data_IF_092952187546
#
_entry.id   IF_092952187546
#
_cell.length_a   1.000
_cell.length_b   1.000
_cell.length_c   1.000
_cell.angle_alpha   90.00
_cell.angle_beta   90.00
_cell.angle_gamma   90.00
#
_symmetry.space_group_name_H-M   'P 1'
#
loop_
_entity.id
_entity.type
_entity.pdbx_description
1 polymer ?
#
# COMPACT_ATOMS: atom_id res chain seq x y z
N UNK A 1 0.91 2.36 -24.38
CA UNK A 1 0.96 1.21 -23.79
C UNK A 1 -0.81 0.73 -22.91
N UNK A 2 -1.48 0.14 -24.00
CA UNK A 2 -2.76 0.14 -22.95
C UNK A 2 -2.51 -1.18 -22.13
N UNK A 3 -2.67 -0.56 -21.11
CA UNK A 3 -3.02 -1.56 -20.15
C UNK A 3 -4.04 -2.86 -20.32
N UNK A 4 -3.96 -3.69 -20.52
CA UNK A 4 -4.84 -4.76 -20.52
C UNK A 4 -6.05 -5.04 -18.90
N UNK A 5 -7.21 -4.18 -19.08
CA UNK A 5 -7.55 -3.98 -17.75
C UNK A 5 -8.05 -5.33 -17.27
N UNK A 6 -7.49 -6.12 -16.86
CA UNK A 6 -7.58 -7.69 -15.85
C UNK A 6 -8.16 -7.48 -15.03
N UNK A 7 -9.67 -8.10 -15.30
CA UNK A 7 -11.02 -7.69 -14.09
C UNK A 7 -10.70 -9.19 -13.23
N UNK A 8 -10.63 -8.93 -12.23
CA UNK A 8 -10.53 -9.36 -10.91
C UNK A 8 -11.76 -9.89 -10.27
N UNK A 9 -12.17 -10.79 -10.27
CA UNK A 9 -13.85 -11.77 -9.62
C UNK A 9 -14.07 -10.93 -8.46
N UNK A 10 -14.45 -10.32 -7.86
CA UNK A 10 -15.12 -9.90 -6.69
C UNK A 10 -16.09 -11.01 -6.00
N UNK A 11 -16.21 -11.58 -5.08
CA UNK A 11 -17.10 -12.07 -4.29
C UNK A 11 -17.44 -11.99 -3.48
N UNK A 12 -19.06 -11.50 -3.11
CA UNK A 12 -19.37 -11.06 -2.13
C UNK A 12 -20.56 -11.61 -2.06
N UNK A 13 -20.93 -11.69 0.11
CA UNK A 13 -22.15 -12.64 0.46
C UNK A 13 -23.73 -11.95 -0.31
N UNK A 14 -24.23 -13.05 -0.28
CA UNK A 14 -25.46 -12.41 -1.13
C UNK A 14 -26.35 -11.23 -0.29
N UNK A 15 -25.96 -11.51 1.07
CA UNK A 15 -27.06 -10.42 1.87
C UNK A 15 -25.99 -8.52 1.59
N UNK A 16 -25.32 -8.69 1.32
CA UNK A 16 -24.00 -7.59 0.76
C UNK A 16 -24.64 -6.86 -0.70
N UNK A 17 -24.32 -8.45 -1.53
CA UNK A 17 -24.79 -7.78 -2.92
C UNK A 17 -26.00 -7.84 -3.39
N UNK A 18 -27.25 -7.97 -2.07
CA UNK A 18 -28.38 -7.56 -2.30
C UNK A 18 -28.77 -6.13 -1.70
N UNK A 19 -28.32 -5.73 -0.88
CA UNK A 19 -28.19 -4.31 -0.59
C UNK A 19 -27.46 -3.22 -1.47
N UNK A 20 -26.16 -3.72 -2.03
CA UNK A 20 -25.46 -3.02 -2.87
C UNK A 20 -26.20 -2.63 -4.20
N UNK A 21 -27.14 -3.98 -4.57
CA UNK A 21 -28.03 -3.93 -5.94
C UNK A 21 -28.52 -2.68 -5.46
N UNK A 22 -29.95 -2.82 -4.60
CA UNK A 22 -30.81 -2.19 -4.02
C UNK A 22 -30.44 -0.74 -3.87
N UNK A 23 -29.17 -0.67 -2.96
CA UNK A 23 -28.25 0.75 -3.33
C UNK A 23 -28.14 1.70 -4.50
N UNK A 24 -27.36 0.62 -5.60
CA UNK A 24 -27.07 1.39 -6.88
C UNK A 24 -28.09 1.61 -7.84
N UNK A 25 -29.65 0.92 -7.60
CA UNK A 25 -30.81 1.23 -8.74
C UNK A 25 -31.33 2.26 -7.80
N UNK A 26 -31.43 2.49 -6.39
CA UNK A 26 -32.39 3.49 -5.88
C UNK A 26 -31.37 5.33 -6.35
N UNK A 27 -30.34 4.91 -6.47
CA UNK A 27 -29.28 5.84 -6.71
C UNK A 27 -28.91 6.12 -8.50
N UNK A 28 -28.90 5.23 -9.31
CA UNK A 28 -29.23 5.01 -10.75
C UNK A 28 -27.47 5.04 -10.82
N UNK A 29 -26.63 4.21 -9.80
CA UNK A 29 -24.95 4.34 -10.15
C UNK A 29 -24.45 2.83 -10.81
N UNK A 30 -23.34 2.80 -11.51
CA UNK A 30 -22.99 1.61 -11.48
C UNK A 30 -22.48 0.68 -10.66
N UNK A 31 -22.80 -0.65 -10.18
CA UNK A 31 -22.11 -1.34 -9.42
C UNK A 31 -20.83 -1.33 -9.31
N UNK A 32 -19.94 -1.32 -10.75
CA UNK A 32 -18.89 -1.96 -10.37
C UNK A 32 -17.88 -0.36 -9.90
N UNK A 33 -18.19 0.73 -10.64
CA UNK A 33 -18.09 2.26 -10.51
C UNK A 33 -17.91 2.21 -9.40
N UNK A 34 -18.83 2.04 -8.01
CA UNK A 34 -19.39 2.24 -6.68
C UNK A 34 -18.27 0.91 -6.31
N UNK A 35 -17.84 -0.22 -6.64
CA UNK A 35 -17.31 -1.12 -5.74
C UNK A 35 -15.37 -0.83 -6.38
N UNK A 36 -15.22 -0.30 -7.21
CA UNK A 36 -14.00 0.11 -7.16
C UNK A 36 -13.59 1.62 -6.99
N UNK A 37 -14.33 2.19 -6.56
CA UNK A 37 -14.02 3.64 -6.06
C UNK A 37 -14.09 3.14 -4.51
N UNK A 38 -15.04 2.76 -4.16
CA UNK A 38 -14.60 1.89 -2.46
C UNK A 38 -13.12 1.29 -2.27
N UNK A 39 -13.05 0.43 -3.14
CA UNK A 39 -11.78 -0.63 -2.94
C UNK A 39 -10.28 1.04 -3.32
N UNK A 40 -10.59 1.99 -4.50
CA UNK A 40 -9.71 2.78 -4.89
C UNK A 40 -9.34 3.72 -3.03
N UNK A 41 -10.31 3.79 -2.72
CA UNK A 41 -10.49 4.81 -1.32
C UNK A 41 -10.24 4.23 -0.40
N UNK A 42 -10.09 2.83 -0.12
CA UNK A 42 -10.09 1.66 0.99
C UNK A 42 -8.25 1.91 0.76
N UNK A 43 -7.64 1.50 -0.31
CA UNK A 43 -6.23 1.31 -0.32
C UNK A 43 -5.40 2.87 -0.40
N UNK A 44 -6.56 3.71 -1.01
CA UNK A 44 -5.57 5.13 -0.88
C UNK A 44 -5.52 5.69 1.12
N UNK A 45 -5.89 5.11 1.64
CA UNK A 45 -6.74 5.35 3.41
C UNK A 45 -5.49 4.03 3.78
N UNK A 46 -5.13 3.20 3.26
CA UNK A 46 -4.63 1.65 3.87
C UNK A 46 -2.74 2.38 3.33
N UNK A 47 -2.69 2.50 2.35
CA UNK A 47 -0.98 2.80 1.73
C UNK A 47 -0.64 4.03 2.31
N UNK A 48 -1.56 5.13 2.75
CA UNK A 48 -1.20 6.53 3.60
C UNK A 48 -0.68 6.10 5.14
N UNK A 49 -1.22 5.11 5.97
CA UNK A 49 -1.48 4.78 7.05
C UNK A 49 0.26 4.40 7.13
N UNK A 50 0.24 3.52 6.05
CA UNK A 50 1.34 2.30 6.49
C UNK A 50 2.54 3.07 6.38
N UNK A 51 2.78 3.39 5.21
CA UNK A 51 3.83 4.55 4.51
C UNK A 51 4.17 5.51 5.24
N UNK A 52 3.35 6.14 5.91
CA UNK A 52 3.47 7.49 7.44
C UNK A 52 4.23 6.98 8.54
N UNK A 53 3.65 5.37 8.78
CA UNK A 53 4.19 4.76 9.64
C UNK A 53 5.21 4.57 9.66
N UNK A 54 6.10 3.91 8.60
CA UNK A 54 7.47 3.39 8.24
C UNK A 54 8.69 4.83 8.19
N UNK A 55 7.76 5.93 7.62
CA UNK A 55 8.68 7.16 7.22
C UNK A 55 8.94 7.84 8.70
N UNK A 56 8.06 7.98 9.97
CA UNK A 56 7.90 7.87 10.88
C UNK A 56 8.53 7.28 12.17
N UNK A 57 8.88 6.32 11.61
CA UNK A 57 9.98 5.25 12.52
C UNK A 57 11.20 5.06 11.74
N UNK A 58 11.42 5.32 10.51
CA UNK A 58 13.18 6.05 10.21
C UNK A 58 13.25 7.41 10.35
N UNK A 59 12.50 8.70 10.70
CA UNK A 59 13.00 9.67 11.51
C UNK A 59 13.23 9.44 12.65
N UNK A 60 12.26 8.87 13.53
CA UNK A 60 12.60 8.73 15.01
C UNK A 60 13.87 8.20 15.25
N UNK A 61 14.12 6.91 14.34
CA UNK A 61 15.94 5.79 14.89
C UNK A 61 16.59 7.05 13.76
N UNK A 62 16.59 8.17 12.85
CA UNK A 62 17.58 8.28 12.09
C UNK A 62 18.79 8.60 12.60
N UNK A 63 19.30 9.32 13.68
CA UNK A 63 20.23 9.37 14.42
C UNK A 63 20.79 8.56 15.28
N UNK A 64 20.27 7.50 15.67
CA UNK A 64 20.52 6.26 16.15
C UNK A 64 20.83 5.47 14.71
N UNK A 65 20.39 5.47 13.41
CA UNK A 65 20.79 4.71 12.24
C UNK A 65 22.11 5.16 12.02
N UNK A 66 21.99 6.77 12.31
CA UNK A 66 23.26 7.02 11.41
C UNK A 66 24.62 6.94 12.42
N UNK A 67 24.48 6.59 13.84
CA UNK A 67 25.66 6.80 14.37
C UNK A 67 26.10 5.18 14.57
N UNK A 68 24.95 4.21 14.01
CA UNK A 68 25.57 2.63 14.13
C UNK A 68 26.57 2.79 12.29
N UNK A 69 25.84 3.49 11.55
CA UNK A 69 26.26 3.29 10.19
C UNK A 69 27.70 3.83 10.16
N UNK A 70 28.20 4.56 10.97
CA UNK A 70 29.49 5.53 11.18
C UNK A 70 30.57 4.49 11.86
N UNK A 71 29.56 4.09 12.69
CA UNK A 71 30.68 3.20 13.44
C UNK A 71 30.97 2.18 12.63
N UNK A 72 30.59 1.16 12.09
CA UNK A 72 30.70 0.32 11.05
C UNK A 72 31.30 0.67 9.77
N UNK A 73 31.45 1.94 9.08
CA UNK A 73 31.80 2.32 8.48
C UNK A 73 32.85 1.49 7.69
N UNK A 74 33.79 1.48 8.73
CA UNK A 74 35.45 1.30 8.35
C UNK A 74 35.71 -0.23 8.27
N UNK A 75 35.13 -1.12 8.73
CA UNK A 75 34.52 -2.34 8.81
C UNK A 75 34.10 -3.19 7.18
N UNK A 76 33.36 -2.24 7.12
CA UNK A 76 32.39 -2.76 5.64
C UNK A 76 33.82 -2.40 4.61
N UNK A 77 34.39 -1.10 4.86
CA UNK A 77 35.54 -0.96 3.94
C UNK A 77 36.85 -1.30 3.50
N UNK A 78 37.03 -2.20 4.89
CA UNK A 78 38.36 -3.41 5.01
C UNK A 78 37.61 -4.25 4.57
N UNK A 79 36.51 -4.71 4.73
CA UNK A 79 35.54 -5.89 4.14
C UNK A 79 36.04 -6.08 2.38
N UNK A 80 35.17 -5.20 2.11
CA UNK A 80 34.90 -5.08 0.70
C UNK A 80 35.97 -4.84 -0.21
N UNK A 81 37.63 -4.29 0.81
CA UNK A 81 39.24 -4.49 0.11
C UNK A 81 39.73 -5.81 0.06
N UNK A 82 38.80 -6.75 0.91
CA UNK A 82 39.65 -8.16 1.08
C UNK A 82 38.72 -9.05 -0.35
N UNK A 83 37.82 -8.43 -0.90
CA UNK A 83 37.27 -9.56 -1.75
C UNK A 83 37.76 -9.10 -2.87
N UNK A 84 38.62 -7.80 -3.45
CA UNK A 84 39.47 -7.78 -4.50
C UNK A 84 40.66 -8.45 -4.88
#
# INVERSE_FOLDING_TARGET
>A
MASDAHQVPVNLDDATLTELKTYCEFFSLDQNDLINNVLSHFLADHESIDLNQLALGYQAMGQLNEEIADEFSLTEAEAASIDQ
#
